data_IF_318991995996
#
_entry.id   IF_318991995996
#
_cell.length_a   1.000
_cell.length_b   1.000
_cell.length_c   1.000
_cell.angle_alpha   90.00
_cell.angle_beta   90.00
_cell.angle_gamma   90.00
#
_symmetry.space_group_name_H-M   'P 1'
#
loop_
_entity.id
_entity.type
_entity.pdbx_description
1 polymer ?
#
# COMPACT_ATOMS: atom_id res chain seq x y z
N UNK A 1 16.31 44.45 6.99
CA UNK A 1 15.01 43.25 7.05
C UNK A 1 14.89 43.20 5.56
N UNK A 2 15.61 42.76 4.83
CA UNK A 2 15.04 42.66 3.25
C UNK A 2 15.51 41.20 2.72
N UNK A 3 14.55 40.08 2.92
CA UNK A 3 14.91 38.99 2.18
C UNK A 3 13.88 37.96 2.03
N UNK A 4 12.41 38.03 1.13
CA UNK A 4 11.55 36.85 1.53
C UNK A 4 10.64 36.54 0.40
N UNK A 5 10.62 37.80 -0.85
CA UNK A 5 10.16 37.53 -1.97
C UNK A 5 10.38 37.12 -3.15
N UNK A 6 12.06 36.36 -3.43
CA UNK A 6 12.41 36.23 -4.52
C UNK A 6 12.60 34.75 -4.74
N UNK A 7 12.52 33.95 -3.85
CA UNK A 7 12.99 32.59 -3.32
C UNK A 7 10.81 31.60 -3.85
N UNK A 8 9.77 32.37 -3.51
CA UNK A 8 8.68 31.67 -4.04
C UNK A 8 8.41 31.68 -5.25
N UNK A 9 8.95 32.11 -6.23
CA UNK A 9 8.81 32.35 -7.81
C UNK A 9 9.61 31.32 -8.49
N UNK A 10 10.83 30.93 -7.84
CA UNK A 10 11.56 29.76 -8.15
C UNK A 10 11.35 28.69 -7.73
N UNK A 11 10.12 28.52 -6.72
CA UNK A 11 9.64 27.42 -6.21
C UNK A 11 8.89 27.02 -6.68
N UNK A 12 7.75 27.71 -7.11
CA UNK A 12 6.79 27.21 -8.17
C UNK A 12 6.93 26.44 -9.56
N UNK A 13 7.98 27.09 -10.12
CA UNK A 13 8.62 26.09 -11.11
C UNK A 13 8.61 24.96 -11.02
N UNK A 14 9.09 24.82 -10.08
CA UNK A 14 10.36 23.33 -9.61
C UNK A 14 9.14 22.23 -8.54
N UNK A 15 8.49 23.00 -8.29
CA UNK A 15 7.11 22.11 -7.52
C UNK A 15 6.48 21.27 -8.53
N UNK A 16 6.01 21.92 -9.77
CA UNK A 16 5.42 21.44 -11.09
C UNK A 16 6.25 20.55 -11.91
N UNK A 17 7.58 21.05 -12.03
CA UNK A 17 8.30 20.06 -12.40
C UNK A 17 8.35 18.86 -11.86
N UNK A 18 8.42 18.66 -10.48
CA UNK A 18 8.60 17.70 -9.49
C UNK A 18 7.56 16.61 -9.56
N UNK A 19 6.12 17.33 -9.74
CA UNK A 19 4.98 16.67 -9.98
C UNK A 19 5.06 16.26 -11.72
N UNK A 20 5.34 16.82 -12.35
CA UNK A 20 5.32 15.83 -13.69
C UNK A 20 6.28 14.47 -13.70
N UNK A 21 7.31 15.03 -13.09
CA UNK A 21 8.00 13.34 -13.11
C UNK A 21 7.60 12.31 -12.16
N UNK A 22 6.84 12.89 -11.21
CA UNK A 22 6.27 11.78 -10.60
C UNK A 22 4.84 11.08 -11.48
N UNK A 23 4.18 11.41 -12.06
CA UNK A 23 3.34 11.75 -12.58
C UNK A 23 3.63 10.56 -13.81
N UNK A 24 4.57 11.10 -15.07
CA UNK A 24 5.32 10.64 -15.63
C UNK A 24 6.13 9.39 -14.93
N UNK A 25 6.28 9.04 -13.76
CA UNK A 25 7.34 7.88 -13.68
C UNK A 25 6.10 6.73 -12.92
N UNK A 26 5.01 7.08 -12.29
CA UNK A 26 3.72 6.37 -12.18
C UNK A 26 3.17 5.40 -13.37
N UNK A 27 3.35 6.54 -14.37
CA UNK A 27 2.87 5.77 -15.76
C UNK A 27 3.60 4.88 -16.34
N UNK A 28 4.44 5.12 -16.30
CA UNK A 28 5.70 4.37 -16.86
C UNK A 28 6.33 2.74 -15.84
N UNK A 29 5.97 3.15 -14.74
CA UNK A 29 6.52 1.79 -13.84
C UNK A 29 4.83 1.19 -14.06
N UNK A 30 3.93 1.57 -13.69
CA UNK A 30 2.74 0.94 -14.47
C UNK A 30 2.83 0.10 -15.46
N UNK A 31 3.52 0.79 -16.60
CA UNK A 31 3.44 -0.17 -17.89
C UNK A 31 4.28 -0.90 -17.91
N UNK A 32 5.37 -0.88 -17.63
CA UNK A 32 7.09 -1.45 -17.96
C UNK A 32 7.43 -2.39 -16.70
N UNK A 33 6.75 -1.79 -15.21
CA UNK A 33 7.46 -1.96 -14.01
C UNK A 33 8.87 -1.38 -13.50
N UNK A 34 9.49 -1.53 -12.84
CA UNK A 34 10.56 -0.68 -12.09
C UNK A 34 11.96 -0.66 -13.08
N UNK A 35 11.71 -2.15 -13.30
CA UNK A 35 13.26 -2.50 -14.13
C UNK A 35 13.09 -2.06 -15.73
N UNK A 36 11.65 -2.50 -16.19
CA UNK A 36 11.87 -1.89 -17.45
C UNK A 36 12.01 -0.59 -17.74
N UNK A 37 11.77 0.71 -16.72
CA UNK A 37 11.54 2.03 -16.34
C UNK A 37 13.34 2.29 -16.58
N UNK A 38 13.39 3.70 -17.53
CA UNK A 38 14.35 4.66 -17.28
C UNK A 38 14.30 5.52 -17.38
N UNK A 39 15.48 6.53 -16.45
CA UNK A 39 15.24 8.20 -15.92
C UNK A 39 15.19 8.48 -17.30
N UNK A 40 15.13 8.77 -18.35
CA UNK A 40 15.35 9.04 -19.68
C UNK A 40 13.51 8.82 -19.95
N UNK A 41 13.24 7.83 -20.27
CA UNK A 41 12.17 8.32 -20.92
C UNK A 41 11.43 8.70 -19.88
N UNK A 42 11.22 8.70 -17.95
CA UNK A 42 10.50 9.50 -17.19
C UNK A 42 10.61 11.37 -17.64
N UNK A 43 12.26 11.76 -17.84
CA UNK A 43 11.99 13.05 -18.12
C UNK A 43 11.64 13.41 -19.58
N UNK A 44 11.62 12.42 -20.57
CA UNK A 44 11.38 12.78 -21.74
C UNK A 44 9.47 12.79 -21.86
N UNK A 45 9.16 11.99 -20.41
CA UNK A 45 7.79 11.88 -20.62
C UNK A 45 6.79 13.49 -19.92
N UNK A 46 7.69 13.65 -18.88
CA UNK A 46 7.28 14.92 -18.03
C UNK A 46 8.13 15.86 -18.77
N UNK A 47 8.06 16.07 -20.09
CA UNK A 47 8.72 17.18 -20.57
C UNK A 47 10.13 17.87 -19.69
N UNK A 48 10.52 17.34 -19.08
CA UNK A 48 11.97 18.23 -17.81
C UNK A 48 13.27 18.02 -18.11
N UNK A 49 13.92 18.19 -18.16
CA UNK A 49 15.75 18.42 -18.09
C UNK A 49 16.02 17.49 -17.30
N UNK A 50 17.28 17.28 -17.50
CA UNK A 50 18.07 16.54 -16.68
C UNK A 50 18.72 17.00 -15.27
N UNK A 51 18.66 18.19 -15.49
CA UNK A 51 18.85 18.79 -13.88
C UNK A 51 18.09 18.48 -12.66
N UNK A 52 17.09 18.30 -13.36
CA UNK A 52 15.44 18.05 -12.21
C UNK A 52 15.33 16.82 -11.35
N UNK A 53 15.81 15.96 -12.59
CA UNK A 53 15.32 14.65 -11.85
C UNK A 53 16.73 14.32 -10.67
N UNK A 54 17.92 15.04 -11.16
CA UNK A 54 19.21 14.60 -10.14
C UNK A 54 19.01 15.30 -8.96
N UNK A 55 18.42 16.46 -9.15
CA UNK A 55 18.07 17.15 -7.85
C UNK A 55 17.37 16.29 -7.29
N UNK A 56 15.95 16.69 -7.89
CA UNK A 56 15.02 16.32 -6.88
C UNK A 56 14.85 14.09 -6.39
N UNK A 57 15.58 13.93 -7.07
CA UNK A 57 15.28 12.23 -6.70
C UNK A 57 16.69 11.55 -6.94
N UNK A 58 17.94 11.87 -7.40
CA UNK A 58 19.11 11.58 -7.41
C UNK A 58 19.49 10.33 -8.35
N UNK A 59 18.38 9.11 -8.15
CA UNK A 59 18.73 7.96 -8.98
C UNK A 59 16.76 7.70 -9.07
N UNK A 60 16.97 6.29 -9.98
CA UNK A 60 15.35 5.61 -9.97
C UNK A 60 14.87 5.46 -8.85
N UNK A 61 15.77 5.05 -8.17
CA UNK A 61 14.72 4.24 -6.52
C UNK A 61 14.77 5.22 -5.81
N UNK A 62 15.28 6.55 -5.58
CA UNK A 62 15.00 7.85 -5.06
C UNK A 62 13.60 8.48 -5.72
N UNK A 63 13.76 8.22 -7.23
CA UNK A 63 12.34 8.58 -7.75
C UNK A 63 11.06 7.82 -7.18
N UNK A 64 11.31 6.12 -7.18
CA UNK A 64 10.22 5.35 -6.68
C UNK A 64 9.96 5.90 -5.40
N UNK A 65 10.70 6.07 -4.53
CA UNK A 65 10.72 6.70 -3.05
C UNK A 65 9.83 8.04 -2.77
N UNK A 66 10.00 8.70 -3.70
CA UNK A 66 9.13 10.05 -3.61
C UNK A 66 7.83 9.48 -4.16
N UNK A 67 7.73 9.03 -5.19
CA UNK A 67 6.39 8.84 -5.61
C UNK A 67 5.64 7.87 -4.33
N UNK A 68 6.04 6.99 -3.92
CA UNK A 68 5.24 5.96 -2.62
C UNK A 68 4.93 6.55 -1.34
N UNK A 69 6.36 7.85 -1.21
CA UNK A 69 5.65 8.99 -0.01
C UNK A 69 4.10 9.79 -0.34
N UNK A 70 4.43 10.37 -1.51
CA UNK A 70 3.69 11.05 -1.94
C UNK A 70 2.34 10.47 -2.02
N UNK A 71 1.99 9.51 -2.67
CA UNK A 71 0.53 8.40 -2.49
C UNK A 71 -0.23 7.72 -1.64
N UNK A 72 0.94 7.42 -0.76
CA UNK A 72 0.35 6.80 0.68
C UNK A 72 0.05 7.52 2.01
N UNK A 73 0.93 9.18 1.44
CA UNK A 73 0.73 9.73 2.94
C UNK A 73 -0.69 10.41 3.14
N UNK A 74 -1.48 10.18 2.18
CA UNK A 74 -2.87 10.61 2.96
C UNK A 74 -3.78 9.09 3.62
N UNK A 75 -3.33 8.09 2.70
CA UNK A 75 -3.80 6.43 2.84
C UNK A 75 -2.96 6.33 4.72
N UNK A 76 -1.71 6.47 5.03
CA UNK A 76 -1.20 6.13 6.07
C UNK A 76 -1.49 7.56 7.11
N UNK A 77 -2.16 8.75 6.68
CA UNK A 77 -2.62 9.50 8.03
C UNK A 77 -3.30 9.38 8.06
N UNK A 78 -4.40 8.74 7.35
CA UNK A 78 -5.98 8.35 7.88
C UNK A 78 -5.90 7.03 8.51
N UNK A 79 -5.24 6.08 8.33
CA UNK A 79 -4.64 4.83 8.73
C UNK A 79 -4.44 5.27 10.54
N UNK A 80 -3.07 6.29 10.82
CA UNK A 80 -2.88 6.86 11.72
C UNK A 80 -3.91 7.44 12.91
N UNK A 81 -4.14 8.42 12.10
CA UNK A 81 -5.88 8.73 13.34
C UNK A 81 -6.56 8.07 13.75
N UNK A 82 -7.01 7.05 12.71
CA UNK A 82 -7.98 5.55 13.04
C UNK A 82 -7.81 5.00 13.88
N UNK A 83 -6.51 4.29 13.75
CA UNK A 83 -5.93 3.38 15.10
C UNK A 83 -5.79 3.99 16.34
N UNK A 84 -5.20 5.64 16.25
CA UNK A 84 -5.18 6.26 17.32
C UNK A 84 -6.24 6.31 17.89
N UNK A 85 -7.27 6.88 17.46
CA UNK A 85 -8.33 7.28 18.24
C UNK A 85 -9.28 5.38 18.89
N UNK A 86 -9.12 4.40 17.99
CA UNK A 86 -9.37 3.43 18.74
C UNK A 86 -8.88 3.13 20.08
N UNK A 87 -7.07 3.18 20.02
CA UNK A 87 -6.62 3.15 21.10
C UNK A 87 -7.36 3.94 22.59
N UNK A 88 -7.80 5.49 22.29
CA UNK A 88 -8.16 6.26 23.24
C UNK A 88 -9.31 5.88 23.83
N UNK A 89 -10.11 5.03 23.20
CA UNK A 89 -11.47 4.97 23.20
C UNK A 89 -11.93 3.53 23.94
N UNK A 90 -10.81 2.39 23.79
CA UNK A 90 -10.77 1.24 24.25
C UNK A 90 -9.50 0.57 24.34
N UNK A 91 -9.02 0.02 25.92
CA UNK A 91 -7.50 -0.40 26.03
C UNK A 91 -7.27 -1.96 25.14
N UNK A 92 -8.72 -2.33 24.84
CA UNK A 92 -8.87 -3.64 24.02
C UNK A 92 -10.06 -3.08 22.74
N UNK A 93 -9.32 -2.17 21.91
CA UNK A 93 -10.28 -2.33 20.46
C UNK A 93 -10.86 -4.07 19.97
N UNK A 94 -12.09 -3.79 19.23
CA UNK A 94 -12.59 -4.98 19.01
C UNK A 94 -11.97 -5.11 17.50
N UNK A 95 -11.14 -6.45 17.09
CA UNK A 95 -10.48 -6.80 15.96
C UNK A 95 -11.26 -6.77 14.95
N UNK A 96 -12.39 -6.33 14.63
CA UNK A 96 -13.04 -5.86 13.35
C UNK A 96 -12.56 -4.16 13.14
N UNK A 97 -12.60 -3.41 14.26
CA UNK A 97 -12.53 -2.31 14.27
C UNK A 97 -11.40 -2.16 13.87
N UNK A 98 -9.89 -2.04 14.08
CA UNK A 98 -8.65 -2.41 14.06
C UNK A 98 -8.46 -2.93 12.75
N UNK A 99 -9.25 -4.07 12.32
CA UNK A 99 -8.79 -4.41 10.97
C UNK A 99 -9.09 -3.47 9.72
N UNK A 100 -10.91 -2.73 10.03
CA UNK A 100 -11.25 -1.90 9.22
C UNK A 100 -10.74 -0.46 9.12
N UNK A 101 -10.04 0.26 10.18
CA UNK A 101 -9.24 0.93 10.11
C UNK A 101 -7.97 0.84 9.64
N UNK A 102 -7.40 -0.05 9.48
CA UNK A 102 -6.60 -0.62 8.49
C UNK A 102 -6.52 -0.81 6.62
N UNK A 103 -7.90 -1.51 6.65
CA UNK A 103 -7.91 -1.84 5.72
C UNK A 103 -9.16 -0.86 4.53
N UNK A 104 -9.74 -0.41 5.28
CA UNK A 104 -10.80 0.69 4.96
C UNK A 104 -10.07 1.64 3.94
N UNK A 105 -9.53 2.85 4.52
CA UNK A 105 -8.05 3.73 3.61
C UNK A 105 -7.75 3.24 2.41
N UNK A 106 -7.04 2.05 2.80
CA UNK A 106 -6.27 1.63 1.29
C UNK A 106 -7.38 1.17 0.54
N UNK A 107 -8.32 0.18 0.58
CA UNK A 107 -9.45 0.19 -0.57
C UNK A 107 -10.07 1.18 -0.72
N UNK A 108 -10.70 1.91 -0.23
CA UNK A 108 -11.00 3.65 -0.63
C UNK A 108 -10.28 4.23 -1.99
N UNK A 109 -8.86 4.37 -1.25
CA UNK A 109 -7.97 5.16 -1.91
C UNK A 109 -7.84 3.84 -3.65
N UNK A 110 -7.60 3.01 -3.78
CA UNK A 110 -7.21 1.81 -4.61
C UNK A 110 -8.57 2.06 -5.34
N UNK A 111 -10.25 2.44 -5.11
CA UNK A 111 -10.96 2.68 -5.90
C UNK A 111 -11.55 3.35 -6.71
N UNK A 112 -10.42 5.02 -5.80
CA UNK A 112 -10.68 6.39 -6.12
C UNK A 112 -10.45 6.38 -7.69
N UNK A 113 -11.38 7.56 -8.47
CA UNK A 113 -10.41 7.53 -10.14
C UNK A 113 -9.21 8.48 -10.49
N UNK A 114 -8.73 7.51 -11.42
CA UNK A 114 -6.87 7.63 -11.78
C UNK A 114 -6.16 6.83 -10.75
N UNK A 115 -6.74 5.76 -9.87
CA UNK A 115 -5.81 4.98 -8.99
C UNK A 115 -5.81 3.53 -9.61
N UNK A 116 -5.89 3.91 -10.99
CA UNK A 116 -5.19 2.16 -11.66
C UNK A 116 -4.05 2.05 -11.99
N UNK A 117 -3.14 3.07 -12.23
CA UNK A 117 -2.01 2.95 -12.13
C UNK A 117 -0.72 2.77 -10.93
N UNK A 118 -1.03 3.53 -9.85
CA UNK A 118 -0.38 3.40 -8.82
C UNK A 118 -0.79 2.14 -7.82
N UNK A 119 -2.16 1.29 -7.96
CA UNK A 119 -2.59 -0.16 -7.96
C UNK A 119 -1.52 -0.92 -8.53
N UNK A 120 -1.17 -0.40 -10.04
CA UNK A 120 -0.61 -1.60 -10.32
C UNK A 120 0.74 -1.35 -10.11
N UNK A 121 1.70 -0.28 -10.20
CA UNK A 121 2.84 -0.46 -9.35
C UNK A 121 3.33 -0.70 -8.13
N UNK A 122 2.37 -0.60 -7.23
CA UNK A 122 1.92 -1.03 -6.07
C UNK A 122 2.16 -2.60 -6.04
N UNK A 123 1.46 -3.45 -6.82
CA UNK A 123 1.28 -4.75 -7.16
C UNK A 123 2.63 -5.24 -7.84
N UNK A 124 2.91 -4.57 -8.68
CA UNK A 124 4.59 -5.03 -9.28
C UNK A 124 5.66 -4.84 -8.40
N UNK A 125 5.96 -3.67 -7.97
CA UNK A 125 6.74 -3.33 -6.82
C UNK A 125 6.58 -4.13 -5.50
N UNK A 126 5.76 -4.61 -5.27
CA UNK A 126 5.59 -5.96 -3.93
C UNK A 126 6.75 -6.80 -3.77
N UNK A 127 6.59 -7.20 -5.59
CA UNK A 127 6.78 -8.63 -5.78
C UNK A 127 7.97 -8.61 -6.58
N UNK A 128 8.54 -7.40 -6.94
CA UNK A 128 9.63 -7.64 -7.61
C UNK A 128 10.96 -7.80 -6.93
N UNK A 129 11.94 -8.80 -8.11
CA UNK A 129 12.81 -9.76 -7.75
C UNK A 129 13.85 -8.79 -6.96
N UNK A 130 14.10 -7.38 -7.00
CA UNK A 130 15.41 -6.96 -6.62
C UNK A 130 14.35 -6.30 -5.24
N UNK A 131 15.03 -6.65 -4.17
CA UNK A 131 14.85 -6.42 -2.64
C UNK A 131 14.64 -4.59 -2.36
N UNK A 132 15.72 -4.04 -2.69
CA UNK A 132 15.59 -2.61 -2.91
C UNK A 132 14.62 -2.09 -3.08
N UNK A 133 14.17 -2.47 -4.24
CA UNK A 133 12.33 -2.04 -4.35
C UNK A 133 11.30 -2.55 -3.75
N UNK A 134 11.40 -3.54 -3.34
CA UNK A 134 10.40 -4.47 -2.38
C UNK A 134 10.17 -3.14 -1.14
N UNK A 135 11.51 -2.89 -1.02
CA UNK A 135 11.43 -2.55 0.70
C UNK A 135 11.05 -0.89 0.52
N UNK A 136 11.60 -0.18 -0.76
CA UNK A 136 10.67 1.15 -0.81
C UNK A 136 9.20 0.87 -0.56
N UNK A 137 8.38 0.00 -1.09
CA UNK A 137 7.12 -0.08 -1.10
C UNK A 137 6.91 -0.39 0.56
N UNK A 138 7.59 -1.31 1.17
CA UNK A 138 7.53 -1.81 3.16
C UNK A 138 7.52 -0.61 3.90
N UNK A 139 8.69 0.47 3.52
CA UNK A 139 9.48 1.10 4.23
C UNK A 139 8.16 2.61 4.03
N UNK A 140 7.37 2.23 2.91
CA UNK A 140 6.48 3.45 2.93
C UNK A 140 5.34 3.16 3.67
N UNK A 141 5.01 2.24 4.04
CA UNK A 141 3.34 1.37 5.07
C UNK A 141 4.24 0.93 6.91
N UNK A 142 5.81 1.30 6.77
CA UNK A 142 6.25 0.59 7.94
C UNK A 142 5.19 1.36 9.38
N UNK A 143 5.10 2.52 9.56
CA UNK A 143 4.72 3.25 10.85
C UNK A 143 3.31 2.69 11.12
N UNK A 144 2.48 2.69 9.93
CA UNK A 144 0.83 2.23 9.95
C UNK A 144 0.97 0.65 10.38
N UNK A 145 1.83 0.23 9.93
CA UNK A 145 1.34 -1.27 10.01
C UNK A 145 1.90 -1.70 11.09
N UNK A 146 3.05 -1.19 11.59
CA UNK A 146 3.66 -1.91 13.12
C UNK A 146 2.47 -1.36 13.97
N UNK A 147 2.23 -0.65 14.38
CA UNK A 147 1.25 0.15 15.02
C UNK A 147 -0.44 -0.93 14.92
N UNK A 148 -0.52 -1.13 13.61
CA UNK A 148 -1.90 -1.59 13.66
C UNK A 148 -1.75 -3.27 14.05
N UNK A 149 -0.47 -3.94 13.84
CA UNK A 149 0.20 -4.72 13.84
C UNK A 149 0.14 -5.17 15.77
N UNK A 150 0.48 -4.47 15.93
CA UNK A 150 0.33 -3.96 17.67
C UNK A 150 -0.80 -4.23 18.39
N UNK A 151 -1.74 -3.38 18.01
CA UNK A 151 -2.95 -3.47 18.44
C UNK A 151 -4.02 -4.60 18.24
N UNK A 152 -3.98 -5.20 17.19
CA UNK A 152 -4.17 -6.61 16.72
C UNK A 152 -3.47 -7.61 17.32
N UNK A 153 -2.42 -7.59 18.19
CA UNK A 153 -1.96 -8.69 18.71
C UNK A 153 -2.06 -8.67 20.21
N UNK A 154 -2.71 -7.45 20.72
CA UNK A 154 -3.53 -7.00 21.60
C UNK A 154 -4.56 -7.56 21.93
N UNK A 155 -5.30 -7.21 21.18
CA UNK A 155 -6.55 -7.98 20.92
C UNK A 155 -7.13 -9.51 20.70
N UNK A 156 -5.72 -10.16 20.21
CA UNK A 156 -5.38 -11.67 20.62
C UNK A 156 -4.24 -12.04 20.72
N UNK A 157 -4.23 -11.98 22.15
CA UNK A 157 -2.89 -12.37 23.03
C UNK A 157 -2.75 -13.92 23.19
N UNK A 158 -4.46 -14.41 22.72
CA UNK A 158 -3.91 -16.27 22.59
C UNK A 158 -3.53 -16.68 21.68
N UNK A 159 -3.33 -16.05 20.13
CA UNK A 159 -2.87 -16.42 19.24
C UNK A 159 -1.23 -16.29 19.34
N UNK A 160 -0.43 -17.55 19.00
CA UNK A 160 0.97 -18.17 18.65
C UNK A 160 1.37 -16.65 17.97
N UNK A 161 2.85 -16.82 17.78
CA UNK A 161 3.50 -15.57 17.15
C UNK A 161 3.62 -16.25 15.47
N UNK A 162 3.60 -17.76 15.47
CA UNK A 162 3.35 -18.17 13.88
C UNK A 162 2.15 -18.21 13.61
N UNK A 163 1.34 -18.28 13.75
CA UNK A 163 0.03 -18.34 13.40
C UNK A 163 -0.59 -17.17 13.02
N UNK A 164 -0.47 -15.93 13.89
CA UNK A 164 -0.56 -14.44 13.87
C UNK A 164 0.21 -13.94 12.83
N UNK A 165 1.45 -14.46 12.20
CA UNK A 165 2.07 -14.48 11.28
C UNK A 165 1.64 -14.76 9.64
N UNK A 166 1.27 -15.79 9.86
CA UNK A 166 0.08 -16.24 8.58
C UNK A 166 -1.45 -15.74 8.79
N UNK A 167 -1.94 -15.26 9.57
CA UNK A 167 -2.70 -14.05 9.57
C UNK A 167 -2.60 -13.26 9.09
N UNK A 168 -1.81 -12.52 9.47
CA UNK A 168 -1.29 -11.34 8.36
C UNK A 168 -0.51 -11.57 7.02
N UNK A 169 -0.05 -12.55 6.77
CA UNK A 169 -0.03 -13.22 5.10
C UNK A 169 -1.07 -13.18 4.31
N UNK A 170 -2.24 -14.01 4.93
CA UNK A 170 -3.47 -14.00 4.43
C UNK A 170 -4.21 -13.00 4.67
N UNK A 171 -4.25 -12.04 5.16
CA UNK A 171 -5.30 -10.71 4.55
C UNK A 171 -4.43 -9.68 3.81
N UNK A 172 -2.88 -9.43 3.89
CA UNK A 172 -2.25 -8.87 3.22
C UNK A 172 -2.46 -9.66 1.87
N UNK A 173 -2.31 -10.92 1.55
CA UNK A 173 -2.53 -11.58 0.20
C UNK A 173 -3.78 -10.77 -0.01
N UNK A 174 -4.94 -11.48 0.90
CA UNK A 174 -6.34 -11.15 0.32
C UNK A 174 -6.71 -9.65 -0.24
N UNK A 175 -6.40 -8.85 0.69
CA UNK A 175 -5.67 -7.58 0.92
C UNK A 175 -5.38 -6.87 -1.19
N UNK A 176 -4.18 -7.41 -1.12
CA UNK A 176 -3.64 -7.24 -2.62
C UNK A 176 -4.05 -7.70 -3.40
N UNK A 177 -4.45 -8.92 -3.48
CA UNK A 177 -5.26 -9.87 -4.92
C UNK A 177 -6.66 -9.00 -5.37
N UNK A 178 -7.46 -8.14 -4.20
CA UNK A 178 -8.39 -7.61 -3.94
C UNK A 178 -8.32 -5.94 -4.75
N UNK A 179 -7.27 -5.40 -4.33
CA UNK A 179 -6.89 -3.92 -4.48
C UNK A 179 -6.27 -4.68 -6.26
N UNK A 180 -5.58 -5.34 -6.30
CA UNK A 180 -5.52 -5.54 -7.70
C UNK A 180 -6.33 -5.83 -8.80
N UNK A 181 -7.35 -6.01 -8.54
CA UNK A 181 -8.73 -6.73 -8.99
C UNK A 181 -8.14 -7.26 -10.78
N UNK A 182 -7.58 -8.30 -10.74
CA UNK A 182 -6.87 -8.93 -11.84
C UNK A 182 -8.24 -10.01 -12.55
N UNK A 183 -9.12 -9.88 -11.98
CA UNK A 183 -10.19 -10.39 -12.70
C UNK A 183 -10.89 -12.51 -13.02
N UNK A 184 -9.20 -13.05 -12.43
CA UNK A 184 -9.27 -14.07 -12.06
C UNK A 184 -10.74 -14.76 -11.75
N UNK A 185 -10.74 -14.13 -10.57
CA UNK A 185 -12.42 -15.63 -9.90
C UNK A 185 -13.27 -14.40 -10.70
N UNK A 186 -13.81 -13.74 -10.98
CA UNK A 186 -14.77 -12.74 -12.54
C UNK A 186 -15.24 -14.11 -13.37
N UNK A 187 -13.60 -14.50 -13.84
CA UNK A 187 -13.28 -15.38 -15.00
C UNK A 187 -14.04 -16.84 -14.93
N UNK A 188 -13.51 -17.22 -13.41
CA UNK A 188 -13.50 -18.04 -13.24
C UNK A 188 -15.31 -19.05 -13.16
N UNK A 189 -15.85 -17.79 -12.22
CA UNK A 189 -17.39 -18.21 -12.08
C UNK A 189 -18.51 -17.79 -12.87
N UNK A 190 -17.44 -16.70 -13.99
CA UNK A 190 -18.69 -16.79 -14.86
C UNK A 190 -19.35 -14.60 -14.57
N UNK A 191 -19.30 -14.27 -13.60
CA UNK A 191 -19.66 -12.75 -13.36
C UNK A 191 -18.82 -12.32 -11.94
N UNK A 192 -18.99 -11.34 -11.87
CA UNK A 192 -17.63 -10.85 -10.88
C UNK A 192 -18.56 -9.55 -9.72
N UNK A 193 -17.60 -9.40 -9.08
CA UNK A 193 -17.48 -8.02 -7.79
C UNK A 193 -17.25 -7.07 -8.17
N UNK A 194 -16.81 -7.38 -9.69
CA UNK A 194 -15.95 -5.28 -10.29
C UNK A 194 -17.37 -4.35 -9.58
N UNK A 195 -18.15 -4.30 -9.83
CA UNK A 195 -19.24 -3.72 -9.24
C UNK A 195 -19.69 -3.31 -8.10
N UNK A 196 -19.09 -4.27 -7.19
CA UNK A 196 -19.77 -3.61 -5.88
C UNK A 196 -18.89 -2.18 -5.56
N UNK A 197 -19.81 -1.84 -4.64
CA UNK A 197 -19.83 -0.65 -3.80
C UNK A 197 -18.22 -1.22 -2.86
N UNK A 198 -17.04 0.19 -2.73
CA UNK A 198 -16.15 0.39 -2.12
C UNK A 198 -16.29 -0.48 -0.69
N UNK A 199 -17.58 -0.04 -0.02
CA UNK A 199 -17.73 -0.54 1.05
C UNK A 199 -18.47 -1.41 1.60
N UNK A 200 -18.52 -2.61 0.71
CA UNK A 200 -19.69 -3.66 0.48
C UNK A 200 -17.81 -4.54 0.17
N UNK A 201 -16.96 -4.19 -0.54
CA UNK A 201 -15.99 -5.14 -0.54
C UNK A 201 -14.85 -4.68 0.95
N UNK A 202 -14.75 -3.98 1.55
CA UNK A 202 -14.64 -3.52 2.82
C UNK A 202 -15.18 -4.47 3.70
N UNK A 203 -16.40 -3.95 3.68
CA UNK A 203 -16.96 -5.09 4.90
C UNK A 203 -16.89 -6.30 4.58
N UNK A 204 -16.33 -7.10 3.16
CA UNK A 204 -16.17 -8.61 2.82
C UNK A 204 -15.17 -9.07 3.77
N UNK A 205 -14.32 -7.87 2.98
CA UNK A 205 -12.36 -8.49 3.56
C UNK A 205 -12.67 -8.14 4.75
N UNK A 206 -13.07 -7.32 6.11
CA UNK A 206 -13.14 -7.30 7.10
C UNK A 206 -13.63 -8.40 8.06
N UNK A 207 -15.02 -8.48 7.60
CA UNK A 207 -15.59 -9.96 7.81
C UNK A 207 -14.85 -11.08 7.62
N UNK A 208 -14.52 -11.52 6.43
CA UNK A 208 -13.02 -12.97 6.38
C UNK A 208 -12.04 -12.52 7.48
N UNK A 209 -11.40 -11.51 7.27
CA UNK A 209 -10.45 -11.58 8.13
C UNK A 209 -10.18 -11.47 9.08
N UNK A 210 -11.31 -11.28 10.30
CA UNK A 210 -11.52 -11.03 11.49
C UNK A 210 -11.73 -12.50 11.36
N UNK A 211 -12.89 -13.27 11.35
CA UNK A 211 -13.03 -14.74 10.85
C UNK A 211 -12.03 -15.57 10.65
N UNK A 212 -10.57 -15.44 10.10
CA UNK A 212 -9.11 -15.82 10.52
C UNK A 212 -8.61 -15.25 11.46
N UNK A 213 -8.75 -14.69 11.53
CA UNK A 213 -7.82 -14.07 13.01
C UNK A 213 -8.27 -14.70 14.10
N UNK A 214 -9.53 -15.12 14.55
CA UNK A 214 -10.41 -16.06 15.37
C UNK A 214 -10.52 -17.26 15.51
N UNK A 215 -9.51 -18.14 13.79
CA UNK A 215 -9.83 -19.35 13.50
C UNK A 215 -8.75 -19.82 14.69
N UNK A 216 -9.29 -21.19 14.82
CA UNK A 216 -8.14 -21.85 15.80
C UNK A 216 -6.95 -22.35 15.01
N UNK A 217 -5.93 -21.92 16.01
CA UNK A 217 -4.35 -22.62 15.37
C UNK A 217 -4.15 -23.48 14.61
N UNK A 218 -3.86 -23.72 13.65
CA UNK A 218 -3.54 -25.19 13.07
C UNK A 218 -2.46 -25.89 14.08
N UNK A 219 -2.88 -27.03 14.73
CA UNK A 219 -2.26 -27.64 15.26
C UNK A 219 -1.38 -28.55 14.12
N UNK A 220 0.25 -28.22 14.68
CA UNK A 220 1.42 -28.81 13.76
C UNK A 220 0.80 -30.74 13.79
N UNK A 221 0.76 -30.83 12.65
CA UNK A 221 -0.14 -32.37 12.48
C UNK A 221 1.35 -33.42 12.82
N UNK A 222 1.53 -33.85 14.02
CA UNK A 222 2.31 -34.40 14.52
C UNK A 222 2.61 -35.71 12.79
N UNK A 223 3.86 -36.45 12.67
CA UNK A 223 4.18 -36.88 11.36
C UNK A 223 3.16 -37.59 10.93
N UNK A 224 2.91 -37.45 9.90
CA UNK A 224 1.67 -38.28 9.59
C UNK A 224 2.40 -39.71 9.41
N UNK A 225 2.07 -40.72 10.10
CA UNK A 225 2.27 -41.87 10.37
C UNK A 225 2.54 -42.78 8.21
N UNK A 226 3.87 -42.80 8.36
CA UNK A 226 4.34 -43.54 6.71
C UNK A 226 3.27 -44.70 7.30
N UNK A 227 2.00 -45.08 6.35
CA UNK A 227 1.34 -45.80 6.01
C UNK A 227 2.10 -46.77 4.32
#
# INVERSE_FOLDING_TARGET
MTSSTDDTAAEEPRAQARERLLQAAEQLFARHGYAGTSLRAVMALAEVDTGAIHYHFRNKLGLLKALFEQRVMAVNGQRHALLQRLEQQSPQPAVEDILRAFIAPALRAAHSEGEADFNRVTALCSVDPDQAVREVVFAAYDEAAKRFAALLRQALPQLSQHDFQWRLECMYGAMMYIRSDNGRVSRMLGGGHRADPVEHVIDELVAFTAAGFRAAGIRAAGPRAAQ
#
